data_IF_970740850328
#
_entry.id   IF_970740850328
#
_cell.length_a   1.000
_cell.length_b   1.000
_cell.length_c   1.000
_cell.angle_alpha   90.00
_cell.angle_beta   90.00
_cell.angle_gamma   90.00
#
_symmetry.space_group_name_H-M   'P 1'
#
loop_
_entity.id
_entity.type
_entity.pdbx_description
1 polymer ?
#
# COMPACT_ATOMS: atom_id res chain seq x y z
N UNK A 1 1.32 -0.71 -16.08
CA UNK A 1 1.42 -0.45 -14.41
C UNK A 1 1.59 -1.32 -13.88
N UNK A 2 2.30 -1.38 -12.59
CA UNK A 2 2.64 -2.18 -11.68
C UNK A 2 2.59 -2.23 -10.39
N UNK A 3 1.31 -1.30 -10.22
CA UNK A 3 0.37 -0.86 -8.91
C UNK A 3 -0.75 -0.24 -9.36
N UNK A 4 -1.74 -0.49 -8.59
CA UNK A 4 -2.93 0.45 -8.67
C UNK A 4 -3.26 1.35 -7.35
N UNK A 5 -3.41 2.84 -7.27
CA UNK A 5 -3.18 3.15 -5.73
C UNK A 5 -4.70 3.75 -6.20
N UNK A 6 -5.10 3.43 -4.75
CA UNK A 6 -6.42 3.91 -3.96
C UNK A 6 -6.14 4.43 -2.56
N UNK A 7 -7.23 5.01 -2.22
CA UNK A 7 -7.21 5.96 -0.98
C UNK A 7 -8.37 4.74 -0.34
N UNK A 8 -8.19 3.85 1.21
CA UNK A 8 -8.95 3.06 1.78
C UNK A 8 -9.52 4.16 2.28
N UNK A 9 -8.79 4.81 3.14
CA UNK A 9 -9.65 5.95 4.23
C UNK A 9 -8.99 7.33 3.72
N UNK A 10 -9.89 7.98 4.02
CA UNK A 10 -10.11 9.58 3.29
C UNK A 10 -10.76 10.15 4.47
N UNK A 11 -10.52 10.89 5.48
CA UNK A 11 -10.79 12.13 6.58
C UNK A 11 -10.82 12.99 6.10
N UNK A 12 -10.71 14.43 6.79
CA UNK A 12 -10.06 15.88 7.06
C UNK A 12 -8.92 15.59 7.21
N UNK A 13 -8.40 14.83 8.26
CA UNK A 13 -6.88 14.70 9.19
C UNK A 13 -6.71 13.56 9.08
N UNK A 14 -6.87 12.52 8.43
CA UNK A 14 -6.43 11.19 7.93
C UNK A 14 -6.29 10.53 6.51
N UNK A 15 -5.38 9.49 6.65
CA UNK A 15 -5.66 8.77 4.87
C UNK A 15 -4.75 7.49 5.36
N UNK A 16 -5.35 6.55 4.32
CA UNK A 16 -4.31 5.48 3.83
C UNK A 16 -4.34 5.49 2.67
N UNK A 17 -3.34 4.87 2.25
CA UNK A 17 -2.96 4.96 0.70
C UNK A 17 -3.14 3.24 0.27
N UNK A 18 -3.06 2.97 -0.41
CA UNK A 18 -2.91 1.23 -1.12
C UNK A 18 -2.62 1.28 -1.95
N UNK A 19 -1.58 0.88 -2.14
CA UNK A 19 -1.22 0.01 -3.88
C UNK A 19 -0.95 -1.14 -3.67
N UNK A 20 -1.94 -1.58 -4.79
CA UNK A 20 -2.46 -3.23 -4.88
C UNK A 20 -1.40 -3.64 -6.49
N UNK A 21 -1.00 -4.28 -6.14
CA UNK A 21 0.05 -5.18 -7.09
C UNK A 21 -0.86 -5.42 -8.09
N UNK A 22 -0.25 -5.34 -9.42
CA UNK A 22 -1.42 -5.59 -10.86
C UNK A 22 -0.20 -6.03 -11.90
N UNK A 23 -0.62 -6.02 -13.33
CA UNK A 23 0.64 -6.75 -14.34
C UNK A 23 1.26 -7.52 -13.64
N UNK A 24 2.57 -7.50 -13.84
CA UNK A 24 4.03 -8.08 -13.59
C UNK A 24 3.77 -8.19 -12.20
N UNK A 25 3.40 -7.45 -11.38
CA UNK A 25 3.42 -7.28 -9.73
C UNK A 25 2.95 -7.99 -9.21
N UNK A 26 1.81 -8.75 -9.47
CA UNK A 26 1.22 -9.65 -8.54
C UNK A 26 1.42 -10.60 -8.17
N UNK A 27 2.55 -11.34 -8.28
CA UNK A 27 3.46 -12.32 -7.70
C UNK A 27 4.42 -11.78 -6.81
N UNK A 28 4.38 -10.18 -6.66
CA UNK A 28 5.17 -9.95 -5.52
C UNK A 28 5.01 -10.35 -3.64
N UNK A 29 5.56 -10.85 -3.23
CA UNK A 29 5.69 -11.90 -1.76
C UNK A 29 4.50 -10.45 -0.47
N UNK A 30 5.24 -9.01 -1.24
CA UNK A 30 4.68 -8.11 0.02
C UNK A 30 3.53 -7.66 0.15
N UNK A 31 2.37 -8.21 -1.46
CA UNK A 31 1.45 -8.07 -1.63
C UNK A 31 1.00 -6.85 -1.59
N UNK A 32 -0.65 -6.29 -1.00
CA UNK A 32 -0.88 -4.65 -1.15
C UNK A 32 0.31 -4.03 0.09
N UNK A 33 0.69 -2.70 -0.31
CA UNK A 33 1.63 -1.83 0.65
C UNK A 33 0.40 -0.90 0.63
N UNK A 34 0.61 -0.65 1.93
CA UNK A 34 -0.34 0.64 2.84
C UNK A 34 0.33 1.63 3.49
N UNK A 35 0.06 2.81 3.37
CA UNK A 35 1.14 3.67 3.93
C UNK A 35 -0.22 5.07 4.62
N UNK A 36 0.19 5.39 6.40
CA UNK A 36 -0.81 5.94 6.88
C UNK A 36 -0.54 7.18 6.62
N UNK A 37 -1.16 8.26 6.98
CA UNK A 37 -1.22 9.77 7.27
C UNK A 37 0.12 9.79 8.03
N UNK A 38 0.21 8.86 9.07
CA UNK A 38 1.28 9.47 9.87
C UNK A 38 2.65 8.52 9.91
N UNK A 39 2.81 8.17 7.90
CA UNK A 39 3.85 7.34 7.58
C UNK A 39 4.03 5.79 8.10
N UNK A 40 3.32 5.36 8.91
CA UNK A 40 2.82 3.93 9.35
C UNK A 40 2.35 3.23 8.21
N UNK A 41 3.31 2.18 7.83
CA UNK A 41 3.56 1.32 6.39
C UNK A 41 3.02 -0.16 6.75
N UNK A 42 2.43 -0.88 5.90
CA UNK A 42 2.08 -2.54 6.03
C UNK A 42 2.39 -3.10 4.96
N UNK A 43 2.73 -4.06 4.77
CA UNK A 43 3.03 -5.56 5.80
C UNK A 43 4.15 -4.73 6.32
N UNK A 44 4.32 -5.25 7.57
CA UNK A 44 5.94 -5.37 8.26
C UNK A 44 6.89 -6.52 7.81
N UNK A 45 6.23 -7.32 6.88
CA UNK A 45 7.40 -8.43 6.75
C UNK A 45 8.57 -7.44 6.35
N UNK A 46 9.95 -8.48 6.22
CA UNK A 46 11.45 -8.03 6.53
C UNK A 46 11.41 -8.06 4.81
N UNK A 47 12.34 -6.52 3.97
CA UNK A 47 12.05 -6.56 2.91
C UNK A 47 11.15 -5.98 2.27
N UNK A 48 9.70 -5.65 2.54
CA UNK A 48 8.44 -5.41 1.59
C UNK A 48 8.58 -3.89 1.86
N UNK A 49 9.08 -2.91 2.61
CA UNK A 49 9.65 -1.59 2.58
C UNK A 49 10.92 -0.97 3.26
#
# INVERSE_FOLDING_TARGET
>A
AFYLLTIEVSTVNTYTLRATPTGAQVSDSCGNLELTHTGAKSPSTAGCW
#
